data_IF_307014993506
#
_entry.id   IF_307014993506
#
_cell.length_a   1.000
_cell.length_b   1.000
_cell.length_c   1.000
_cell.angle_alpha   90.00
_cell.angle_beta   90.00
_cell.angle_gamma   90.00
#
_symmetry.space_group_name_H-M   'P 1'
#
loop_
_entity.id
_entity.type
_entity.pdbx_description
1 polymer ?
#
# COMPACT_ATOMS: atom_id res chain seq x y z
N UNK A 1 20.42 -2.05 14.57
CA UNK A 1 20.67 -1.96 13.35
C UNK A 1 21.38 -0.57 12.96
N UNK A 2 22.49 -0.77 12.05
CA UNK A 2 23.11 0.49 11.81
C UNK A 2 21.78 1.07 10.52
N UNK A 3 21.86 2.60 10.87
CA UNK A 3 21.11 3.05 9.79
C UNK A 3 21.69 2.64 8.31
N UNK A 4 21.15 2.31 7.23
CA UNK A 4 21.57 2.65 5.91
C UNK A 4 21.61 3.68 5.91
N UNK A 5 22.90 3.92 5.15
CA UNK A 5 23.62 4.89 4.94
C UNK A 5 23.34 5.33 3.35
N UNK A 6 22.50 6.10 3.24
CA UNK A 6 22.30 6.90 1.62
C UNK A 6 23.50 7.15 1.04
N UNK A 7 23.67 6.28 -0.46
CA UNK A 7 24.77 6.66 -1.05
C UNK A 7 24.77 8.08 -1.57
N UNK A 8 26.23 8.72 -1.95
CA UNK A 8 26.82 9.67 -2.03
C UNK A 8 25.88 10.21 -3.35
N UNK A 9 25.22 11.40 -3.17
CA UNK A 9 24.53 11.97 -4.73
C UNK A 9 23.32 11.47 -4.66
N UNK A 10 22.36 10.50 -3.83
CA UNK A 10 21.16 10.08 -4.03
C UNK A 10 20.13 10.96 -3.24
N UNK A 11 19.20 11.39 -3.28
CA UNK A 11 18.04 11.62 -2.68
C UNK A 11 17.39 10.69 -1.86
N UNK A 12 17.08 10.59 -0.75
CA UNK A 12 16.53 9.88 0.34
C UNK A 12 14.73 9.80 0.24
N UNK A 13 14.42 9.25 0.39
CA UNK A 13 12.97 8.92 0.17
C UNK A 13 12.26 7.99 1.12
N UNK A 14 11.56 8.59 1.69
CA UNK A 14 10.90 7.90 2.76
C UNK A 14 8.67 7.24 1.83
N UNK A 15 8.91 6.84 2.88
CA UNK A 15 7.42 5.89 1.70
C UNK A 15 6.57 4.38 3.36
N UNK A 16 6.09 5.81 3.88
CA UNK A 16 5.49 4.90 4.89
C UNK A 16 3.90 4.16 4.49
N UNK A 17 4.35 2.62 5.16
CA UNK A 17 3.69 1.64 4.66
C UNK A 17 2.44 1.25 5.72
N UNK A 18 1.07 1.57 5.94
CA UNK A 18 0.50 0.93 7.05
C UNK A 18 0.19 -0.29 7.37
N UNK A 19 0.63 -1.04 8.27
CA UNK A 19 0.47 -2.51 8.53
C UNK A 19 1.74 -3.70 7.97
N UNK A 20 1.04 -4.45 7.80
CA UNK A 20 2.15 -6.32 7.23
C UNK A 20 2.70 -5.37 5.55
N UNK A 21 3.40 -5.66 5.13
CA UNK A 21 3.68 -5.70 3.62
C UNK A 21 2.99 -6.75 3.11
N UNK A 22 2.49 -6.25 1.72
CA UNK A 22 1.29 -7.35 0.62
C UNK A 22 1.30 -7.09 -0.66
N UNK A 23 0.35 -7.38 -1.30
CA UNK A 23 0.36 -7.47 -2.38
C UNK A 23 0.43 -6.10 -2.95
N UNK A 24 -0.37 -4.86 -2.66
CA UNK A 24 -0.76 -3.62 -3.10
C UNK A 24 0.98 -2.70 -2.87
N UNK A 25 1.82 -3.01 -1.86
CA UNK A 25 3.48 -2.49 -2.05
C UNK A 25 4.15 -3.16 -3.06
N UNK A 26 3.96 -4.50 -3.28
CA UNK A 26 4.99 -5.52 -4.05
C UNK A 26 5.81 -4.81 -4.98
N UNK A 27 5.06 -3.48 -6.20
CA UNK A 27 5.66 -3.01 -7.02
C UNK A 27 6.15 -2.12 -6.60
N UNK A 28 6.29 -1.24 -5.54
CA UNK A 28 7.18 -0.50 -4.68
C UNK A 28 8.93 -1.00 -4.26
N UNK A 29 8.40 -2.57 -3.44
CA UNK A 29 9.32 -3.18 -3.02
C UNK A 29 10.08 -4.19 -4.28
N UNK A 30 9.91 -4.32 -5.30
CA UNK A 30 10.72 -4.60 -6.44
C UNK A 30 11.17 -3.73 -6.66
N UNK A 31 10.76 -2.56 -7.35
CA UNK A 31 11.44 -1.34 -7.72
C UNK A 31 12.63 -1.17 -6.77
N UNK A 32 12.62 -0.93 -5.87
CA UNK A 32 13.73 -1.13 -4.72
C UNK A 32 14.69 -1.91 -5.15
N UNK A 33 13.97 -3.19 -4.96
CA UNK A 33 15.23 -4.56 -5.23
C UNK A 33 15.81 -4.28 -6.45
N UNK A 34 15.30 -3.77 -7.86
CA UNK A 34 15.46 -3.83 -8.82
C UNK A 34 16.21 -2.87 -9.24
N UNK A 35 16.76 -1.91 -8.18
CA UNK A 35 17.51 -0.71 -8.63
C UNK A 35 17.16 0.38 -9.28
N UNK A 36 15.17 0.23 -9.74
CA UNK A 36 14.60 1.42 -10.38
C UNK A 36 14.51 2.72 -9.67
N UNK A 37 14.25 2.64 -8.52
CA UNK A 37 14.50 3.95 -7.69
C UNK A 37 16.33 4.71 -7.84
N UNK A 38 16.77 4.19 -7.82
CA UNK A 38 18.29 4.37 -7.20
C UNK A 38 18.72 4.44 -8.96
N UNK A 39 18.50 4.16 -9.93
CA UNK A 39 18.33 4.67 -11.62
C UNK A 39 18.12 5.61 -11.76
N UNK A 40 17.18 6.15 -11.07
CA UNK A 40 16.45 8.11 -10.74
C UNK A 40 17.37 8.83 -9.71
N UNK A 41 18.09 8.11 -9.04
CA UNK A 41 18.72 8.85 -8.11
C UNK A 41 18.02 9.22 -6.69
N UNK A 42 17.43 7.96 -6.32
CA UNK A 42 16.47 8.03 -5.41
C UNK A 42 16.91 6.85 -4.35
N UNK A 43 17.22 7.17 -3.02
CA UNK A 43 17.36 6.20 -2.23
C UNK A 43 15.88 5.58 -1.44
N UNK A 44 15.20 4.77 -1.36
CA UNK A 44 13.85 4.80 -1.37
C UNK A 44 14.19 3.67 -0.05
N UNK A 45 13.47 4.46 1.07
CA UNK A 45 13.06 3.63 2.49
C UNK A 45 11.85 3.23 2.83
N UNK A 46 11.09 2.20 2.81
CA UNK A 46 10.02 1.89 3.00
C UNK A 46 9.78 1.98 5.00
N UNK A 47 9.15 2.09 5.03
CA UNK A 47 9.13 2.53 7.02
C UNK A 47 7.22 2.03 7.16
N UNK A 48 7.41 0.79 8.15
CA UNK A 48 5.92 0.16 8.41
C UNK A 48 5.49 0.93 9.71
N UNK A 49 3.78 1.27 9.82
CA UNK A 49 3.80 1.36 10.93
C UNK A 49 2.10 1.08 11.27
N UNK A 50 1.35 1.10 12.49
CA UNK A 50 0.31 0.62 12.47
C UNK A 50 -0.77 1.35 11.85
N UNK A 51 -0.27 2.82 12.41
CA UNK A 51 -2.21 3.95 12.42
C UNK A 51 -1.30 5.04 10.97
N UNK A 52 -2.90 4.87 10.31
CA UNK A 52 -2.62 5.43 9.21
C UNK A 52 -2.57 6.93 9.37
N UNK A 53 -3.58 7.41 10.46
CA UNK A 53 -3.41 8.99 10.79
C UNK A 53 -1.81 9.45 11.35
N UNK A 54 -0.97 8.44 11.87
CA UNK A 54 0.58 8.39 11.80
C UNK A 54 1.58 8.59 10.96
N UNK A 55 0.88 8.09 10.05
CA UNK A 55 1.18 7.81 8.72
C UNK A 55 1.03 8.89 7.63
N UNK A 56 -0.44 9.62 7.71
CA UNK A 56 -0.54 10.72 7.00
C UNK A 56 0.11 12.13 7.91
N UNK A 57 0.44 11.98 9.30
CA UNK A 57 0.64 12.91 9.85
C UNK A 57 1.80 13.00 9.52
N UNK A 58 2.88 12.17 9.63
CA UNK A 58 4.29 12.26 9.35
C UNK A 58 4.35 12.83 7.65
N UNK A 59 3.59 12.84 6.06
CA UNK A 59 4.18 12.90 5.15
C UNK A 59 3.07 14.49 5.31
N UNK A 60 2.33 14.95 6.10
CA UNK A 60 1.97 16.26 5.98
C UNK A 60 2.74 17.16 6.64
N UNK A 61 3.21 17.15 7.62
CA UNK A 61 4.63 17.94 8.45
C UNK A 61 5.84 17.66 7.62
N UNK A 62 5.74 16.96 6.64
CA UNK A 62 7.22 17.03 5.95
C UNK A 62 8.37 15.83 6.50
N UNK A 63 7.87 15.15 7.39
CA UNK A 63 9.00 14.11 8.02
C UNK A 63 8.78 12.92 7.26
N UNK A 64 8.53 12.56 6.62
CA UNK A 64 7.84 11.47 5.17
C UNK A 64 7.52 11.89 4.31
N UNK A 65 8.11 11.68 2.99
CA UNK A 65 7.86 12.00 1.70
C UNK A 65 6.46 11.50 1.28
N UNK A 66 6.21 9.97 1.48
CA UNK A 66 4.98 9.52 1.16
C UNK A 66 4.46 8.04 2.04
N UNK A 67 2.78 8.36 1.55
CA UNK A 67 2.20 6.91 2.67
C UNK A 67 1.31 6.32 1.53
N UNK A 68 1.35 5.18 2.33
CA UNK A 68 0.46 4.38 1.57
C UNK A 68 -0.66 4.06 2.49
N UNK A 69 -2.28 4.84 2.30
CA UNK A 69 -3.73 4.75 3.53
C UNK A 69 -4.40 3.97 2.09
N UNK A 70 -5.66 3.88 2.83
CA UNK A 70 -6.93 3.33 1.83
C UNK A 70 -7.45 4.97 1.87
N UNK A 71 -8.19 4.79 0.58
CA UNK A 71 -9.19 6.22 -0.09
C UNK A 71 -9.55 6.51 0.88
N UNK A 72 -11.01 5.73 1.85
CA UNK A 72 -11.60 6.18 2.61
C UNK A 72 -10.85 7.04 4.14
N UNK A 73 -9.53 6.29 4.37
CA UNK A 73 -8.90 7.16 5.46
C UNK A 73 -7.81 8.63 4.71
N UNK A 74 -7.39 8.44 3.95
CA UNK A 74 -7.38 9.63 3.15
C UNK A 74 -8.71 10.84 3.02
N UNK A 75 -9.65 10.72 2.98
CA UNK A 75 -10.81 11.39 2.76
C UNK A 75 -11.44 11.47 4.33
N UNK A 76 -11.25 10.87 4.98
CA UNK A 76 -11.59 11.26 6.65
C UNK A 76 -10.80 12.04 7.42
N UNK A 77 -9.38 11.92 6.45
CA UNK A 77 -8.19 12.77 7.45
C UNK A 77 -8.09 14.07 6.68
N UNK A 78 -8.56 14.34 5.48
CA UNK A 78 -8.25 15.30 4.36
C UNK A 78 -9.89 16.24 4.47
N UNK A 79 -10.97 16.18 5.63
CA UNK A 79 -12.04 16.73 5.83
C UNK A 79 -11.69 17.85 6.66
N UNK A 80 -10.62 17.87 7.29
CA UNK A 80 -10.13 18.94 8.60
C UNK A 80 -8.91 19.34 8.09
N UNK A 81 -8.04 19.19 7.22
CA UNK A 81 -7.11 19.88 6.40
C UNK A 81 -6.45 18.93 5.09
N UNK A 82 -6.86 19.97 3.78
CA UNK A 82 -6.61 19.26 2.47
C UNK A 82 -5.43 18.99 1.46
N UNK A 83 -4.16 19.21 3.16
CA UNK A 83 -2.45 19.40 2.31
C UNK A 83 -1.98 17.88 1.46
N UNK A 84 -2.86 16.87 1.70
CA UNK A 84 -2.55 15.41 1.04
C UNK A 84 -3.16 15.13 0.08
N UNK A 85 -2.75 14.71 -0.89
CA UNK A 85 -3.47 14.03 -2.15
C UNK A 85 -3.10 12.69 -2.89
N UNK A 86 -3.80 12.25 -2.98
CA UNK A 86 -3.83 10.73 -3.76
C UNK A 86 -3.04 10.55 -5.08
N UNK A 87 -1.37 10.42 -4.84
CA UNK A 87 -0.71 10.79 -6.58
C UNK A 87 -1.22 9.03 -7.26
N UNK A 88 -1.71 8.16 -6.65
CA UNK A 88 -1.40 6.92 -7.68
C UNK A 88 -2.45 5.78 -6.69
N UNK A 89 -3.30 5.27 -7.43
CA UNK A 89 -3.65 3.51 -6.87
C UNK A 89 -2.88 2.55 -6.84
N UNK A 90 -2.62 1.75 -5.94
CA UNK A 90 -1.49 1.19 -6.08
C UNK A 90 -2.58 -0.35 -6.16
N UNK A 91 -3.98 0.01 -4.97
CA UNK A 91 -5.06 -1.70 -5.05
C UNK A 91 -5.73 -0.65 -5.30
N UNK A 92 -6.19 -1.27 -6.31
CA UNK A 92 -7.27 -1.30 -7.38
C UNK A 92 -8.86 -1.68 -6.93
N UNK A 93 -8.88 -2.67 -5.79
CA UNK A 93 -10.12 -3.61 -5.25
C UNK A 93 -10.93 -3.25 -4.70
N UNK A 94 -10.70 -1.67 -4.23
CA UNK A 94 -11.76 -1.58 -3.57
C UNK A 94 -13.33 -0.87 -3.92
N UNK A 95 -14.02 -1.63 -3.18
CA UNK A 95 -15.39 -2.00 -4.21
C UNK A 95 -15.89 -0.02 -3.96
N UNK A 96 -16.58 0.20 -5.38
CA UNK A 96 -16.38 1.54 -5.71
C UNK A 96 -15.82 2.90 -5.50
N UNK A 97 -14.41 2.57 -5.25
CA UNK A 97 -13.08 3.12 -4.44
C UNK A 97 -11.75 2.64 -4.77
N UNK A 98 -10.77 3.14 -3.71
CA UNK A 98 -9.65 2.33 -4.20
C UNK A 98 -9.28 1.64 -2.41
N UNK A 99 -8.54 0.75 -2.68
CA UNK A 99 -8.28 -0.17 -1.25
C UNK A 99 -7.42 0.24 -1.04
N UNK A 100 -5.92 0.98 -1.72
CA UNK A 100 -5.13 1.66 -1.32
C UNK A 100 -4.24 2.63 -2.46
N UNK A 101 -4.01 3.65 -1.81
CA UNK A 101 -3.37 5.11 -2.46
C UNK A 101 -2.35 5.13 -2.27
N UNK A 102 -1.79 5.55 -2.68
CA UNK A 102 -0.08 6.67 -2.60
C UNK A 102 -0.55 7.69 -2.61
N UNK A 103 0.08 8.37 -1.34
CA UNK A 103 -0.36 9.46 -0.94
C UNK A 103 0.64 10.84 -0.88
N UNK A 104 0.96 11.86 -1.37
CA UNK A 104 2.05 12.87 -1.23
C UNK A 104 1.46 14.11 -0.57
N UNK A 105 2.43 15.40 -0.37
CA UNK A 105 2.17 16.52 -0.43
C UNK A 105 1.61 17.75 -1.61
N UNK A 106 0.24 18.25 -1.77
CA UNK A 106 0.01 18.86 -2.95
C UNK A 106 1.17 19.65 -3.03
N UNK A 107 1.82 20.23 -1.92
CA UNK A 107 2.88 21.63 -2.14
C UNK A 107 4.13 20.62 -2.79
N UNK A 108 4.06 20.04 -2.83
CA UNK A 108 5.48 18.74 -3.33
C UNK A 108 5.27 18.80 -4.45
N UNK A 109 3.88 18.31 -5.27
CA UNK A 109 3.48 18.47 -6.82
C UNK A 109 4.09 20.11 -7.24
N UNK A 110 3.61 21.26 -6.13
CA UNK A 110 3.93 22.21 -7.09
C UNK A 110 5.40 22.66 -6.76
N UNK A 111 6.07 22.22 -6.02
CA UNK A 111 7.66 23.22 -5.98
C UNK A 111 8.45 22.08 -5.98
N UNK A 112 8.23 20.57 -5.78
CA UNK A 112 9.26 19.24 -6.41
C UNK A 112 8.57 18.45 -7.26
N UNK A 113 8.54 18.75 -8.20
CA UNK A 113 7.24 18.26 -9.14
C UNK A 113 8.50 16.91 -10.08
N UNK A 114 9.73 17.55 -10.37
CA UNK A 114 10.65 16.50 -10.94
C UNK A 114 11.41 15.20 -9.75
N UNK A 115 10.84 15.73 -8.69
CA UNK A 115 11.70 14.74 -7.76
C UNK A 115 10.21 13.63 -7.58
N UNK A 116 9.02 14.11 -7.59
CA UNK A 116 7.63 13.56 -7.30
C UNK A 116 7.76 12.53 -8.53
N UNK A 117 7.59 13.03 -9.89
CA UNK A 117 7.77 12.33 -11.12
C UNK A 117 8.74 10.98 -11.62
N UNK A 118 10.28 11.62 -10.64
CA UNK A 118 10.95 10.51 -10.59
C UNK A 118 10.73 9.42 -9.67
N UNK A 119 10.20 9.60 -8.51
CA UNK A 119 9.35 8.45 -7.77
C UNK A 119 8.42 7.82 -8.06
N UNK A 120 7.47 8.65 -8.86
CA UNK A 120 6.31 8.06 -9.68
C UNK A 120 6.54 7.10 -10.64
N UNK A 121 7.81 7.59 -11.63
CA UNK A 121 8.51 6.87 -13.00
C UNK A 121 9.02 5.44 -12.03
N UNK A 122 9.61 5.84 -11.21
CA UNK A 122 10.46 3.86 -10.62
C UNK A 122 9.47 3.10 -9.96
N UNK A 123 8.18 3.61 -9.25
CA UNK A 123 6.92 3.00 -8.81
C UNK A 123 6.40 2.62 -9.98
N UNK A 124 6.02 3.40 -10.25
CA UNK A 124 5.24 2.84 -12.04
C UNK A 124 6.22 1.33 -12.75
N UNK A 125 7.31 1.52 -13.23
CA UNK A 125 8.43 0.53 -13.92
C UNK A 125 8.20 -0.80 -12.61
N UNK A 126 8.29 -0.28 -11.22
CA UNK A 126 8.09 -1.77 -10.09
C UNK A 126 6.66 -2.32 -10.62
N UNK A 127 5.46 -1.92 -10.75
CA UNK A 127 4.12 -2.26 -10.96
C UNK A 127 4.12 -2.69 -12.25
N UNK A 128 4.63 -1.67 -13.56
CA UNK A 128 4.83 -3.29 -14.63
C UNK A 128 5.23 -4.09 -14.53
N UNK A 129 6.51 -4.16 -13.76
CA UNK A 129 7.50 -5.50 -13.37
C UNK A 129 6.43 -6.69 -12.94
N UNK A 130 5.58 -5.73 -11.93
CA UNK A 130 4.70 -7.23 -10.89
C UNK A 130 3.92 -7.39 -11.86
N UNK A 131 2.94 -6.40 -12.52
CA UNK A 131 2.66 -7.34 -14.15
C UNK A 131 3.00 -8.26 -14.91
N UNK A 132 4.25 -8.29 -15.28
CA UNK A 132 4.89 -9.05 -16.14
C UNK A 132 5.37 -10.66 -15.37
N UNK A 133 5.56 -10.37 -14.20
CA UNK A 133 5.97 -11.37 -13.44
C UNK A 133 5.96 -11.69 -11.77
N UNK A 134 4.46 -11.96 -11.89
CA UNK A 134 3.57 -11.77 -10.60
C UNK A 134 3.91 -12.84 -9.47
N UNK A 135 4.74 -14.09 -10.30
CA UNK A 135 5.03 -15.04 -9.04
C UNK A 135 6.72 -14.83 -8.49
N UNK A 136 7.42 -14.05 -9.75
CA UNK A 136 8.92 -13.49 -8.98
C UNK A 136 8.43 -12.32 -8.32
N UNK A 137 7.46 -11.44 -8.38
CA UNK A 137 6.91 -10.52 -7.35
C UNK A 137 6.98 -10.76 -5.95
N UNK A 138 5.95 -11.64 -5.65
CA UNK A 138 5.73 -12.47 -4.81
C UNK A 138 6.80 -13.24 -3.85
N UNK A 139 7.39 -13.96 -4.58
CA UNK A 139 8.71 -14.53 -3.78
C UNK A 139 9.81 -13.36 -4.06
N UNK A 140 9.87 -12.29 -4.15
CA UNK A 140 10.89 -11.36 -4.26
C UNK A 140 10.13 -10.44 -2.65
N UNK A 141 8.67 -10.34 -2.36
CA UNK A 141 7.98 -9.61 -1.32
C UNK A 141 8.72 -10.62 -0.16
N UNK A 142 7.82 -11.57 -0.11
CA UNK A 142 8.16 -12.84 0.60
C UNK A 142 9.41 -12.78 1.43
N UNK A 143 10.13 -12.57 0.86
CA UNK A 143 11.92 -12.03 1.58
C UNK A 143 11.67 -11.15 2.43
N UNK A 144 10.94 -10.27 1.77
CA UNK A 144 11.04 -8.73 3.02
C UNK A 144 10.46 -9.19 4.23
N UNK A 145 9.32 -10.27 4.49
CA UNK A 145 8.91 -10.33 5.54
C UNK A 145 8.17 -12.00 5.23
N UNK A 146 9.10 -12.79 6.31
CA UNK A 146 8.85 -14.15 6.35
C UNK A 146 7.80 -15.04 6.75
N UNK A 147 7.05 -14.07 7.52
CA UNK A 147 6.31 -14.47 8.07
C UNK A 147 4.46 -14.62 6.86
N UNK A 148 4.94 -13.80 5.88
CA UNK A 148 3.90 -14.26 4.51
C UNK A 148 3.96 -15.29 4.21
N UNK A 149 2.65 -15.59 4.00
CA UNK A 149 2.47 -16.74 3.24
C UNK A 149 2.62 -16.88 1.44
N UNK A 150 3.50 -17.31 0.80
CA UNK A 150 4.03 -17.08 -0.73
C UNK A 150 2.80 -17.39 -1.54
N UNK A 151 2.61 -18.35 -1.25
CA UNK A 151 0.74 -19.29 -1.83
C UNK A 151 0.02 -17.95 -1.88
N UNK A 152 -0.34 -17.87 -1.15
CA UNK A 152 -1.22 -16.69 -0.26
C UNK A 152 -1.11 -15.32 -1.17
N UNK A 153 0.01 -14.44 -1.15
CA UNK A 153 0.62 -13.19 -2.28
C UNK A 153 0.76 -13.73 -3.38
N UNK A 154 0.91 -14.91 -3.84
CA UNK A 154 1.02 -15.00 -5.68
C UNK A 154 -0.40 -14.97 -5.68
N UNK A 155 -1.05 -15.58 -5.15
CA UNK A 155 -2.45 -15.64 -5.56
C UNK A 155 -3.48 -13.98 -5.70
N UNK A 156 -3.17 -13.28 -4.39
CA UNK A 156 -3.62 -12.18 -5.09
C UNK A 156 -3.05 -11.19 -5.89
N UNK A 157 -1.73 -11.35 -5.72
CA UNK A 157 -1.41 -10.69 -6.96
C UNK A 157 -1.33 -10.80 -8.01
N UNK A 158 -1.81 -12.19 -8.54
CA UNK A 158 -2.40 -12.87 -9.77
C UNK A 158 -3.89 -12.27 -10.06
N UNK A 159 -4.55 -11.94 -8.77
CA UNK A 159 -5.70 -11.92 -9.05
C UNK A 159 -5.91 -9.76 -9.43
N UNK A 160 -4.71 -8.79 -8.89
CA UNK A 160 -4.67 -8.12 -9.24
C UNK A 160 -4.02 -7.26 -10.21
N UNK A 161 -3.00 -8.16 -11.03
CA UNK A 161 -2.76 -8.17 -12.51
C UNK A 161 -3.73 -7.73 -13.41
N UNK A 162 -4.76 -8.38 -13.57
CA UNK A 162 -5.85 -7.71 -14.44
C UNK A 162 -6.15 -6.54 -14.49
N UNK A 163 -6.24 -6.06 -13.32
CA UNK A 163 -7.01 -4.56 -12.49
C UNK A 163 -5.78 -3.24 -12.87
N UNK A 164 -4.71 -4.05 -12.88
CA UNK A 164 -3.51 -2.85 -12.71
C UNK A 164 -2.86 -2.96 -14.78
N UNK A 165 -3.46 -3.87 -15.12
CA UNK A 165 -3.68 -4.01 -16.60
C UNK A 165 -4.94 -3.21 -17.83
N UNK A 166 -5.80 -2.84 -16.21
CA UNK A 166 -7.21 -2.09 -17.01
C UNK A 166 -6.88 -0.46 -17.33
N UNK A 167 -5.61 -0.28 -16.74
CA UNK A 167 -4.75 1.46 -16.88
C UNK A 167 -3.93 1.62 -17.32
N UNK A 168 -2.98 1.98 -18.20
CA UNK A 168 -2.13 2.27 -18.58
C UNK A 168 -1.37 3.87 -18.29
N UNK A 169 -0.90 4.58 -17.85
CA UNK A 169 0.14 3.66 -16.79
C UNK A 169 -0.57 3.05 -15.80
N UNK A 170 -0.08 2.01 -14.80
CA UNK A 170 -0.81 1.17 -13.75
C UNK A 170 -0.90 2.05 -12.75
N UNK A 171 -2.32 2.65 -12.13
CA UNK A 171 -2.36 3.03 -11.13
C UNK A 171 -2.91 4.22 -11.09
N UNK A 172 -3.49 4.76 -12.81
CA UNK A 172 -4.10 5.95 -12.89
C UNK A 172 -5.70 5.78 -12.29
N UNK A 173 -6.20 6.89 -11.76
CA UNK A 173 -7.32 7.46 -10.83
C UNK A 173 -8.40 8.19 -11.49
N UNK A 174 -9.81 7.30 -11.10
CA UNK A 174 -11.06 7.76 -11.93
C UNK A 174 -11.96 8.90 -10.79
N UNK A 175 -12.29 9.97 -11.81
CA UNK A 175 -13.29 10.92 -10.52
C UNK A 175 -14.39 10.24 -10.26
N UNK A 176 -15.13 9.31 -10.68
CA UNK A 176 -16.17 8.72 -10.58
C UNK A 176 -15.91 8.05 -8.87
N UNK A 177 -14.91 6.82 -8.88
CA UNK A 177 -14.50 6.50 -8.35
C UNK A 177 -14.60 7.07 -6.64
N UNK A 178 -13.73 8.52 -6.89
CA UNK A 178 -13.50 9.05 -6.03
C UNK A 178 -15.07 9.91 -5.28
N UNK A 179 -15.56 10.08 -6.37
CA UNK A 179 -17.19 10.30 -5.78
C UNK A 179 -17.84 9.44 -4.91
N UNK A 180 -17.93 8.04 -5.14
CA UNK A 180 -18.36 7.21 -4.61
C UNK A 180 -17.71 6.80 -2.89
N UNK A 181 -16.16 7.04 -3.17
CA UNK A 181 -16.14 6.99 -1.75
C UNK A 181 -16.31 8.17 -1.15
N UNK A 182 -15.86 9.54 -1.41
CA UNK A 182 -16.79 10.88 -1.17
C UNK A 182 -17.92 10.57 -0.34
N UNK A 183 -18.84 10.09 -1.30
CA UNK A 183 -20.41 10.09 -1.06
C UNK A 183 -20.24 9.00 0.52
N UNK A 184 -19.19 7.71 0.65
CA UNK A 184 -19.53 6.94 1.43
C UNK A 184 -19.20 7.67 3.04
N UNK A 185 -18.24 8.22 3.05
CA UNK A 185 -17.60 9.15 4.15
C UNK A 185 -18.28 10.64 4.56
N UNK A 186 -19.34 10.85 3.73
CA UNK A 186 -20.16 11.61 3.89
C UNK A 186 -19.46 13.19 3.60
N UNK A 187 -18.36 13.31 2.83
CA UNK A 187 -17.71 14.46 2.50
C UNK A 187 -18.75 15.41 1.53
N UNK A 188 -18.74 16.37 1.71
CA UNK A 188 -19.05 17.18 0.45
C UNK A 188 -18.40 17.76 -0.55
N UNK A 189 -16.92 18.00 -0.15
CA UNK A 189 -16.45 18.58 -1.19
C UNK A 189 -16.16 17.68 -2.42
N UNK A 190 -15.41 18.36 -3.28
CA UNK A 190 -15.48 17.82 -5.10
C UNK A 190 -14.54 16.51 -5.49
N UNK A 191 -15.04 15.41 -5.68
CA UNK A 191 -13.78 14.40 -5.94
C UNK A 191 -12.86 14.50 -6.23
N UNK A 192 -12.72 15.08 -7.21
CA UNK A 192 -11.06 15.87 -7.68
C UNK A 192 -10.95 16.26 -6.85
N UNK A 193 -10.97 17.18 -5.88
CA UNK A 193 -9.82 17.71 -4.59
C UNK A 193 -8.94 16.54 -3.83
N UNK A 194 -9.03 15.73 -3.90
CA UNK A 194 -9.02 14.03 -3.04
C UNK A 194 -7.33 13.31 -4.08
N UNK A 195 -7.67 13.86 -5.73
CA UNK A 195 -6.45 12.94 -6.06
C UNK A 195 -5.83 13.79 -7.39
N UNK A 196 -4.67 14.11 -7.11
CA UNK A 196 -3.89 14.46 -8.59
C UNK A 196 -3.39 13.11 -9.69
N UNK A 197 -4.16 12.54 -10.45
CA UNK A 197 -3.51 12.06 -11.24
C UNK A 197 -1.91 12.86 -11.93
N UNK A 198 -0.64 12.30 -11.20
CA UNK A 198 0.47 13.23 -11.36
C UNK A 198 0.25 13.25 -13.04
N UNK A 199 0.81 14.96 -13.57
CA UNK A 199 0.48 14.83 -15.09
C UNK A 199 2.13 13.79 -16.04
N UNK A 200 2.75 13.86 -14.98
CA UNK A 200 3.60 12.69 -15.51
C UNK A 200 3.26 11.23 -15.83
N UNK A 201 2.07 11.03 -15.05
CA UNK A 201 1.58 9.72 -15.18
C UNK A 201 0.37 9.93 -16.83
N UNK A 202 0.63 10.32 -17.49
CA UNK A 202 -0.30 10.70 -18.53
C UNK A 202 0.99 11.04 -19.32
N UNK A 203 1.96 11.19 -19.24
CA UNK A 203 3.08 11.36 -20.34
C UNK A 203 3.94 10.70 -20.16
N UNK A 204 4.03 9.37 -19.18
CA UNK A 204 5.33 8.74 -19.08
C UNK A 204 5.33 7.93 -20.46
N UNK A 205 7.14 7.51 -21.11
CA UNK A 205 6.72 6.59 -21.86
C UNK A 205 6.81 5.67 -21.50
N UNK A 206 6.01 4.27 -22.59
CA UNK A 206 6.34 2.65 -22.05
C UNK A 206 7.66 2.62 -22.09
N UNK A 207 8.23 1.83 -20.74
CA UNK A 207 9.65 1.53 -20.84
C UNK A 207 10.11 0.35 -21.95
N UNK A 208 11.06 0.93 -22.59
CA UNK A 208 11.71 -0.21 -23.68
C UNK A 208 12.38 -1.18 -22.72
N UNK A 209 11.62 -2.56 -23.11
CA UNK A 209 12.23 -4.07 -22.88
C UNK A 209 14.27 -3.95 -22.60
N UNK A 210 14.36 -3.37 -23.25
CA UNK A 210 15.83 -3.49 -22.82
C UNK A 210 16.99 -2.50 -21.96
N UNK A 211 16.07 -2.01 -21.17
CA UNK A 211 17.04 -1.25 -20.21
C UNK A 211 16.74 -1.52 -18.49
N UNK A 212 17.28 -2.97 -18.36
CA UNK A 212 17.37 -3.95 -17.82
C UNK A 212 18.52 -3.26 -16.86
N UNK A 213 18.88 -2.51 -15.87
CA UNK A 213 20.12 -2.54 -14.93
C UNK A 213 20.17 -3.71 -14.48
N UNK A 214 21.85 -4.55 -15.07
CA UNK A 214 22.43 -5.93 -14.71
C UNK A 214 22.50 -5.63 -13.08
N UNK A 215 23.11 -4.95 -12.37
CA UNK A 215 23.29 -4.86 -11.37
C UNK A 215 22.00 -5.28 -10.55
N UNK A 216 22.26 -6.63 -10.25
CA UNK A 216 21.63 -7.43 -8.90
C UNK A 216 22.16 -6.82 -7.69
N UNK A 217 21.91 -5.92 -6.51
CA UNK A 217 22.21 -5.53 -5.66
C UNK A 217 22.63 -7.18 -4.59
N UNK A 218 23.72 -7.10 -4.48
CA UNK A 218 23.56 -8.78 -3.46
C UNK A 218 23.36 -8.46 -2.06
N UNK A 219 22.56 -9.41 -1.45
CA UNK A 219 21.75 -9.38 -0.44
C UNK A 219 22.85 -8.87 0.71
N UNK A 220 22.39 -8.50 1.72
CA UNK A 220 23.51 -8.26 2.92
C UNK A 220 24.00 -9.39 3.28
N UNK A 221 25.47 -9.59 3.55
CA UNK A 221 26.11 -10.94 3.80
C UNK A 221 25.47 -11.08 5.30
N UNK A 222 24.83 -11.99 5.68
CA UNK A 222 24.63 -12.41 6.82
C UNK A 222 26.04 -12.63 8.15
N UNK A 223 25.81 -11.14 9.19
CA UNK A 223 26.53 -11.65 9.79
C UNK A 223 26.85 -13.31 10.53
N UNK A 224 28.51 -13.25 10.25
CA UNK A 224 28.74 -14.59 11.21
C UNK A 224 28.29 -14.96 12.83
N UNK A 225 27.40 -16.11 12.46
CA UNK A 225 27.22 -16.69 13.86
C UNK A 225 27.87 -16.35 15.11
N UNK A 226 27.12 -16.09 16.21
CA UNK A 226 27.75 -16.01 17.32
C UNK A 226 27.77 -16.87 17.79
N UNK A 227 28.50 -18.03 18.74
CA UNK A 227 28.13 -18.98 19.29
C UNK A 227 27.44 -19.24 20.78
N UNK A 228 26.65 -20.62 20.77
CA UNK A 228 25.83 -20.31 22.01
C UNK A 228 26.19 -19.69 23.15
N UNK A 229 25.53 -18.72 23.99
CA UNK A 229 26.28 -18.92 25.49
C UNK A 229 25.07 -19.88 25.98
N UNK A 230 25.88 -20.20 27.50
CA UNK A 230 25.43 -21.24 27.81
C UNK A 230 24.04 -21.31 28.84
N UNK A 231 23.58 -22.58 28.59
CA UNK A 231 22.39 -22.70 29.82
C UNK A 231 22.51 -22.63 31.00
N UNK A 232 21.24 -21.68 32.12
CA UNK A 232 21.40 -21.40 32.95
C UNK A 232 19.76 -21.75 33.49
N UNK A 233 19.61 -23.35 33.93
CA UNK A 233 18.06 -23.28 34.34
C UNK A 233 17.82 -22.53 35.55
N UNK A 234 16.93 -21.94 36.69
CA UNK A 234 16.41 -22.97 37.38
C UNK A 234 14.94 -23.43 37.63
N UNK A 235 14.42 -24.40 38.25
CA UNK A 235 13.57 -25.46 38.77
C UNK A 235 11.99 -24.80 38.20
N UNK A 236 11.25 -25.16 37.80
CA UNK A 236 10.05 -26.18 38.38
C UNK A 236 9.34 -25.59 39.99
N UNK A 237 8.00 -25.36 39.90
CA UNK A 237 6.83 -25.39 40.74
C UNK A 237 5.61 -25.50 40.21
N UNK A 238 5.12 -26.93 40.06
CA UNK A 238 3.92 -27.32 39.77
C UNK A 238 2.87 -27.07 40.12
N UNK A 239 1.80 -26.97 39.54
CA UNK A 239 0.37 -26.57 39.95
C UNK A 239 -0.74 -27.78 38.33
N UNK A 240 -0.96 -28.66 39.04
CA UNK A 240 -2.09 -29.66 38.29
C UNK A 240 -3.64 -28.92 38.25
N UNK A 241 -4.51 -29.63 37.74
CA UNK A 241 -5.09 -28.79 36.57
C UNK A 241 -6.93 -29.31 37.28
N UNK A 242 -7.64 -28.52 36.38
CA UNK A 242 -9.15 -28.18 36.82
C UNK A 242 -10.01 -27.37 35.87
N UNK A 243 -10.79 -27.75 34.23
CA UNK A 243 -11.65 -28.44 34.47
C UNK A 243 -12.27 -28.24 33.07
N UNK A 244 -12.82 -29.11 32.57
CA UNK A 244 -13.54 -29.01 31.10
C UNK A 244 -15.12 -28.28 31.72
N UNK A 245 -15.52 -27.33 30.60
CA UNK A 245 -16.80 -27.69 30.22
C UNK A 245 -17.37 -26.15 29.99
N UNK A 246 -18.53 -26.10 28.64
CA UNK A 246 -19.69 -25.48 28.26
C UNK A 246 -19.03 -24.00 27.22
N UNK A 247 -19.43 -24.58 26.03
CA UNK A 247 -20.21 -23.73 24.97
C UNK A 247 -21.00 -22.84 24.99
N UNK A 248 -21.11 -21.84 24.41
CA UNK A 248 -22.06 -20.51 24.57
C UNK A 248 -23.69 -20.89 24.13
N UNK A 249 -24.74 -20.31 24.41
CA UNK A 249 -26.20 -20.68 24.25
C UNK A 249 -26.52 -19.76 22.77
N UNK A 250 -27.16 -20.25 22.34
CA UNK A 250 -27.68 -19.22 21.00
C UNK A 250 -28.23 -18.17 20.91
N UNK A 251 -28.13 -17.16 20.16
CA UNK A 251 -29.39 -16.49 20.49
C UNK A 251 -30.53 -16.96 19.12
N UNK A 252 -31.68 -16.58 20.22
CA UNK A 252 -33.21 -17.10 19.82
C UNK A 252 -33.60 -15.81 19.10
N UNK A 253 -33.53 -16.45 17.52
CA UNK A 253 -34.80 -15.93 16.17
C UNK A 253 -35.96 -14.81 16.71
N UNK A 254 -35.52 -13.42 16.72
CA UNK A 254 -36.78 -12.64 16.52
C UNK A 254 -37.58 -12.93 14.64
N UNK A 255 -38.51 -12.83 14.71
CA UNK A 255 -39.69 -13.17 13.63
C UNK A 255 -39.97 -11.72 12.96
N UNK A 256 -39.62 -11.51 11.84
CA UNK A 256 -40.23 -10.30 11.70
C UNK A 256 -41.38 -10.29 10.72
N UNK A 257 -41.81 -9.18 11.52
CA UNK A 257 -43.54 -9.25 10.51
C UNK A 257 -43.69 -8.26 9.19
N UNK A 258 -44.27 -9.49 8.13
CA UNK A 258 -44.42 -8.99 7.18
C UNK A 258 -45.09 -7.85 6.84
N UNK A 259 -45.29 -7.35 6.08
CA UNK A 259 -46.33 -6.52 5.21
C UNK A 259 -46.34 -6.08 3.84
N UNK A 260 -47.41 -6.37 3.87
CA UNK A 260 -48.32 -6.56 2.28
C UNK A 260 -48.01 -5.18 1.83
N UNK A 261 -47.60 -5.52 0.17
CA UNK A 261 -48.10 -4.95 -1.23
C UNK A 261 -49.82 -4.77 -0.86
N UNK A 262 -49.71 -2.94 -1.36
CA UNK A 262 -51.40 -2.65 -1.92
C UNK A 262 -50.72 -2.00 -3.03
N UNK A 263 -51.20 -2.23 -4.62
CA UNK A 263 -51.41 -1.41 -5.49
C UNK A 263 -51.39 -0.09 -6.32
N UNK A 264 -50.59 0.62 -6.57
CA UNK A 264 -50.91 1.85 -7.84
C UNK A 264 -52.45 2.30 -8.00
N UNK A 265 -53.23 3.21 -8.09
CA UNK A 265 -53.84 3.88 -8.14
C UNK A 265 -53.48 5.22 -9.53
N UNK A 266 -53.70 4.63 -10.80
CA UNK A 266 -53.20 5.91 -11.72
C UNK A 266 -54.72 6.63 -11.75
N UNK A 267 -54.75 8.24 -11.96
CA UNK A 267 -55.76 8.74 -12.97
C UNK A 267 -55.01 9.27 -13.84
N UNK A 268 -56.32 9.69 -14.76
CA UNK A 268 -55.89 10.23 -16.22
C UNK A 268 -55.65 11.94 -15.74
#
# INVERSE_FOLDING_TARGET
MPTPTTPAGMRLVSVVIVGTPGPAHSGIFLGIEQGMFAARGLATRPRLVESPVDAMSSVRSGRDDFAIVSAEELLRFSIVDRRLVSLMAVDPRGENGYAAVLVGRDADLASQSAFVESFLGATIDGYREARRDPDATAASTARIDSSLDLARLTADLRALVPLWRSTDPPGLQAEARWTSVAARVGSAASASTYFANAPALATMPTPSPAARPTTRIAPPTAAPDRAPAASTTPSSSAIKPAATTAAPPSPTATRAPAVSASPTATPR
#
